data_IF_474415113901
#
_entry.id   IF_474415113901
#
_cell.length_a   1.000
_cell.length_b   1.000
_cell.length_c   1.000
_cell.angle_alpha   90.00
_cell.angle_beta   90.00
_cell.angle_gamma   90.00
#
_symmetry.space_group_name_H-M   'P 1'
#
loop_
_entity.id
_entity.type
_entity.pdbx_description
1 polymer ?
#
# COMPACT_ATOMS: atom_id res chain seq x y z
N UNK A 1 -11.63 23.66 3.57
CA UNK A 1 -11.04 23.03 4.75
C UNK A 1 -9.83 23.03 4.47
N UNK A 2 -9.12 23.00 5.93
CA UNK A 2 -7.62 23.04 6.05
C UNK A 2 -6.83 22.02 5.93
N UNK A 3 -5.94 21.89 4.80
CA UNK A 3 -4.95 20.98 5.39
C UNK A 3 -4.20 20.20 6.15
N UNK A 4 -3.85 21.19 7.01
CA UNK A 4 -2.99 21.06 8.00
C UNK A 4 -4.03 19.88 8.81
N UNK A 5 -5.14 20.68 8.89
CA UNK A 5 -6.37 19.74 10.21
C UNK A 5 -6.71 18.28 9.30
N UNK A 6 -6.91 18.05 8.40
CA UNK A 6 -6.76 17.47 7.39
C UNK A 6 -6.12 16.17 7.63
N UNK A 7 -4.64 16.81 7.49
CA UNK A 7 -3.79 15.64 7.52
C UNK A 7 -3.74 15.38 9.43
N UNK A 8 -3.90 16.19 10.27
CA UNK A 8 -3.62 15.88 11.54
C UNK A 8 -4.95 14.83 11.56
N UNK A 9 -5.93 14.87 11.14
CA UNK A 9 -7.09 13.74 11.93
C UNK A 9 -7.20 12.82 11.46
N UNK A 10 -6.07 12.98 9.44
CA UNK A 10 -6.03 11.44 9.07
C UNK A 10 -5.41 10.51 10.18
N UNK A 11 -3.95 11.41 10.15
CA UNK A 11 -3.25 10.61 11.02
C UNK A 11 -3.63 9.85 12.27
N UNK A 12 -4.35 10.86 12.90
CA UNK A 12 -4.96 10.28 14.32
C UNK A 12 -5.87 9.25 13.85
N UNK A 13 -6.50 9.05 13.13
CA UNK A 13 -7.49 8.18 12.61
C UNK A 13 -6.41 6.66 12.70
N UNK A 14 -5.67 6.94 12.35
CA UNK A 14 -4.80 5.48 12.43
C UNK A 14 -3.14 5.49 13.23
N UNK A 15 -3.91 6.31 14.02
CA UNK A 15 -2.76 6.27 15.53
C UNK A 15 -1.56 6.25 15.41
N UNK A 16 -1.20 7.91 13.92
CA UNK A 16 -0.12 8.61 14.31
C UNK A 16 0.08 9.82 14.47
N UNK A 17 0.81 10.87 14.28
CA UNK A 17 0.79 11.84 14.45
C UNK A 17 2.50 12.44 13.89
N UNK A 18 2.44 14.12 13.84
CA UNK A 18 3.13 14.71 12.75
C UNK A 18 4.63 13.76 13.01
N UNK A 19 4.94 13.73 14.69
CA UNK A 19 6.08 13.15 14.81
C UNK A 19 6.59 11.54 14.77
N UNK A 20 5.67 10.54 14.06
CA UNK A 20 5.83 9.41 13.49
C UNK A 20 6.08 9.79 12.04
N UNK A 21 5.91 10.76 11.23
CA UNK A 21 6.16 11.15 10.24
C UNK A 21 7.55 11.90 9.63
N UNK A 22 8.16 10.66 8.71
CA UNK A 22 9.18 10.48 8.47
C UNK A 22 9.84 11.49 7.62
N UNK A 23 8.89 11.96 6.10
CA UNK A 23 8.86 12.72 5.33
C UNK A 23 8.00 13.06 4.42
N UNK A 24 8.09 14.42 4.01
CA UNK A 24 6.71 14.94 3.34
C UNK A 24 7.42 15.11 2.05
N UNK A 25 7.03 14.90 0.71
CA UNK A 25 7.22 15.54 -0.20
C UNK A 25 6.98 14.40 -1.51
N UNK A 26 7.56 14.15 -2.62
CA UNK A 26 7.55 12.91 -3.45
C UNK A 26 8.45 12.30 -3.66
N UNK A 27 8.27 11.26 -4.78
CA UNK A 27 8.99 10.18 -4.83
C UNK A 27 10.53 10.65 -5.73
N UNK A 28 10.15 12.24 -6.05
CA UNK A 28 11.26 12.49 -6.69
C UNK A 28 12.02 14.01 -5.62
N UNK A 29 11.44 14.15 -4.58
CA UNK A 29 12.45 14.98 -3.84
C UNK A 29 11.63 15.18 -2.45
N UNK A 30 12.20 15.53 -0.88
CA UNK A 30 11.65 15.63 0.07
C UNK A 30 11.47 17.42 0.27
N UNK A 31 10.57 17.69 1.13
CA UNK A 31 10.25 18.99 1.61
C UNK A 31 10.74 19.55 2.94
N UNK A 32 11.57 20.70 3.25
CA UNK A 32 11.66 20.21 4.28
C UNK A 32 11.17 20.57 5.43
N UNK A 33 12.04 19.95 6.90
CA UNK A 33 10.78 19.42 7.57
C UNK A 33 10.19 20.90 8.52
N UNK A 34 11.50 21.78 8.17
CA UNK A 34 10.59 23.59 8.92
C UNK A 34 9.67 24.17 7.87
N UNK A 35 8.96 23.18 7.05
CA UNK A 35 8.36 24.41 6.09
C UNK A 35 7.27 23.40 5.97
N UNK A 36 7.08 22.61 6.85
CA UNK A 36 5.78 21.10 6.55
C UNK A 36 4.63 22.21 6.82
N UNK A 37 4.69 22.73 8.70
CA UNK A 37 3.50 23.14 8.76
C UNK A 37 2.87 24.67 8.31
N UNK A 38 3.91 25.55 7.78
CA UNK A 38 3.27 26.37 7.07
C UNK A 38 3.38 25.92 5.60
N UNK A 39 3.69 25.01 4.95
CA UNK A 39 2.95 24.10 3.91
C UNK A 39 1.71 24.21 3.86
N UNK A 40 1.45 23.05 4.65
CA UNK A 40 -0.01 22.36 4.77
C UNK A 40 -1.08 23.34 5.52
N UNK A 41 -0.35 24.31 6.25
CA UNK A 41 -1.77 25.37 6.57
C UNK A 41 -1.80 25.98 5.68
N UNK A 42 -3.09 25.49 4.77
CA UNK A 42 -3.51 26.23 3.84
C UNK A 42 -5.26 25.80 3.48
N UNK A 43 -5.93 26.51 3.13
CA UNK A 43 -7.42 26.25 2.99
C UNK A 43 -7.56 26.14 1.47
N UNK A 44 -8.42 24.67 0.62
CA UNK A 44 -8.57 24.37 -0.10
C UNK A 44 -9.88 23.79 -0.21
N UNK A 45 -10.59 23.59 -1.67
CA UNK A 45 -11.70 23.30 -1.69
C UNK A 45 -11.65 21.62 -2.41
N UNK A 46 -11.96 21.08 -1.39
CA UNK A 46 -12.33 19.69 -1.47
C UNK A 46 -13.13 19.05 -2.22
N UNK A 47 -14.00 19.37 -2.71
CA UNK A 47 -15.44 19.13 -3.05
C UNK A 47 -15.59 19.11 -4.64
N UNK A 48 -14.85 20.39 -4.81
CA UNK A 48 -15.52 20.90 -6.54
C UNK A 48 -14.35 21.24 -7.02
N UNK A 49 -14.45 20.73 -8.54
CA UNK A 49 -13.62 20.90 -9.69
C UNK A 49 -12.20 20.64 -9.82
N UNK A 50 -11.33 20.94 -10.20
CA UNK A 50 -9.94 20.35 -9.82
C UNK A 50 -9.14 19.91 -8.75
N UNK A 51 -8.39 19.28 -8.72
CA UNK A 51 -7.77 18.97 -7.33
C UNK A 51 -6.59 19.65 -7.47
N UNK A 52 -6.93 20.17 -6.03
CA UNK A 52 -5.95 21.38 -6.20
C UNK A 52 -4.70 20.99 -5.06
N UNK A 53 -4.99 20.06 -4.47
CA UNK A 53 -3.40 19.93 -3.69
C UNK A 53 -2.65 18.96 -4.68
N UNK A 54 -1.44 19.62 -4.38
CA UNK A 54 -0.46 18.49 -5.13
C UNK A 54 -0.40 16.88 -5.42
N UNK A 55 -1.05 15.88 -6.52
CA UNK A 55 -1.73 14.91 -6.83
C UNK A 55 -0.61 14.05 -6.10
N UNK A 56 0.66 14.60 -6.31
CA UNK A 56 2.13 13.37 -5.84
C UNK A 56 2.39 13.64 -4.28
N UNK A 57 2.03 14.39 -3.98
CA UNK A 57 2.33 14.52 -2.52
C UNK A 57 1.93 13.07 -1.67
N UNK A 58 3.18 13.32 -0.68
CA UNK A 58 3.05 12.42 -0.06
C UNK A 58 3.23 12.69 1.42
N UNK A 59 3.10 12.10 2.36
CA UNK A 59 3.52 11.86 3.78
C UNK A 59 3.98 10.42 4.51
N UNK A 60 5.06 10.55 4.41
CA UNK A 60 5.47 8.98 5.27
C UNK A 60 6.03 8.91 5.99
N UNK A 61 5.89 7.75 6.50
CA UNK A 61 5.88 7.30 7.80
C UNK A 61 6.93 6.06 7.61
N UNK A 62 6.95 5.34 8.89
CA UNK A 62 7.83 3.50 9.28
C UNK A 62 6.70 2.89 8.59
N UNK A 63 6.88 2.42 7.15
CA UNK A 63 6.18 1.17 6.58
C UNK A 63 4.29 1.59 6.16
N UNK A 64 4.12 2.79 6.35
CA UNK A 64 2.68 3.23 5.94
C UNK A 64 2.63 4.80 5.13
N UNK A 65 1.79 5.27 4.33
CA UNK A 65 2.23 6.49 3.84
C UNK A 65 0.31 6.86 3.57
N UNK A 66 0.71 8.26 3.49
CA UNK A 66 -0.97 8.86 2.93
C UNK A 66 -0.38 9.45 1.80
N UNK A 67 -1.20 9.16 0.62
CA UNK A 67 -1.24 9.92 -0.31
C UNK A 67 -2.62 10.32 -0.83
N UNK A 68 -2.84 11.35 -1.86
CA UNK A 68 -4.07 11.92 -2.62
C UNK A 68 -4.65 10.78 -3.38
N UNK A 69 -5.79 11.26 -2.90
CA UNK A 69 -6.91 10.16 -3.55
C UNK A 69 -7.66 11.33 -4.12
N UNK A 70 -8.71 11.21 -5.42
CA UNK A 70 -9.48 12.11 -5.85
C UNK A 70 -10.83 10.93 -6.53
N UNK A 71 -12.06 11.53 -6.20
CA UNK A 71 -13.41 10.93 -6.94
C UNK A 71 -14.19 12.01 -6.99
N UNK A 72 -14.07 12.38 -8.74
CA UNK A 72 -15.39 13.21 -9.02
C UNK A 72 -15.48 14.36 -8.03
N UNK A 73 -14.08 15.09 -8.46
CA UNK A 73 -13.96 16.31 -8.00
C UNK A 73 -13.46 16.75 -6.05
N UNK A 74 -13.97 15.65 -5.57
CA UNK A 74 -13.76 15.33 -3.98
C UNK A 74 -12.24 14.93 -4.17
N UNK A 75 -11.44 15.59 -2.79
CA UNK A 75 -9.91 14.92 -3.17
C UNK A 75 -9.77 14.62 -1.42
N UNK A 76 -9.26 13.59 -0.91
CA UNK A 76 -8.59 13.43 0.54
C UNK A 76 -7.47 12.59 0.50
N UNK A 77 -7.28 12.31 2.06
CA UNK A 77 -5.96 11.52 2.01
C UNK A 77 -6.44 10.08 2.27
N UNK A 78 -5.57 9.16 1.55
CA UNK A 78 -5.48 7.75 1.11
C UNK A 78 -4.24 6.72 2.00
N UNK A 79 -4.89 6.37 3.26
CA UNK A 79 -3.69 5.23 4.02
C UNK A 79 -3.12 4.27 3.23
N UNK A 80 -2.02 4.49 3.22
CA UNK A 80 -1.59 2.66 2.77
C UNK A 80 -0.10 2.36 4.02
N UNK A 81 -0.59 1.56 3.56
CA UNK A 81 0.91 0.20 4.50
C UNK A 81 1.46 -0.49 3.51
N UNK A 82 2.82 -0.49 3.70
CA UNK A 82 3.85 -1.73 3.19
C UNK A 82 2.95 -3.46 3.39
N UNK A 83 2.90 -3.61 2.60
CA UNK A 83 2.66 -5.12 3.19
C UNK A 83 3.80 -6.03 3.74
N UNK A 84 3.83 -6.89 4.77
CA UNK A 84 4.62 -7.29 5.39
C UNK A 84 5.05 -8.71 4.50
N UNK A 85 5.96 -9.20 4.39
CA UNK A 85 6.23 -10.17 3.63
C UNK A 85 6.00 -11.59 4.20
N UNK A 86 5.49 -12.24 3.68
CA UNK A 86 5.50 -13.42 4.20
C UNK A 86 6.53 -14.75 4.62
N UNK A 87 6.79 -15.45 5.13
CA UNK A 87 7.60 -16.33 5.47
C UNK A 87 7.46 -17.76 4.68
N UNK A 88 6.36 -17.81 3.94
CA UNK A 88 6.87 -19.25 3.33
C UNK A 88 6.42 -18.35 2.11
N UNK A 89 6.85 -19.48 0.77
CA UNK A 89 6.68 -19.22 -0.65
C UNK A 89 5.55 -20.89 -1.24
N UNK A 90 5.00 -20.09 -1.84
CA UNK A 90 3.71 -21.14 -2.71
C UNK A 90 4.19 -21.26 -3.92
N UNK A 91 4.10 -22.09 -4.74
CA UNK A 91 4.12 -22.46 -6.41
C UNK A 91 2.99 -21.67 -6.79
N UNK A 92 2.79 -21.10 -8.10
CA UNK A 92 1.13 -20.72 -8.57
C UNK A 92 1.26 -21.28 -9.59
N UNK A 93 0.51 -21.31 -10.34
CA UNK A 93 0.76 -22.00 -11.99
C UNK A 93 0.09 -20.50 -12.41
N UNK A 94 -0.53 -20.03 -12.04
CA UNK A 94 -1.26 -18.62 -13.14
C UNK A 94 -0.91 -17.30 -12.21
N UNK A 95 -0.86 -16.12 -12.53
CA UNK A 95 -1.53 -14.95 -11.72
C UNK A 95 -2.88 -14.20 -13.32
N UNK A 96 -3.31 -15.26 -14.11
CA UNK A 96 -4.16 -14.30 -14.70
C UNK A 96 -5.32 -15.67 -14.81
N UNK A 97 -6.59 -15.18 -14.73
CA UNK A 97 -7.31 -16.39 -15.58
C UNK A 97 -8.51 -15.54 -16.19
N UNK A 98 -8.85 -16.05 -17.38
CA UNK A 98 -9.20 -15.13 -18.19
C UNK A 98 -10.68 -15.91 -18.33
N UNK A 99 -11.29 -16.82 -17.87
CA UNK A 99 -12.60 -17.92 -17.74
C UNK A 99 -12.84 -17.10 -16.78
N UNK A 100 -12.53 -17.03 -15.80
CA UNK A 100 -13.07 -16.43 -14.39
C UNK A 100 -12.68 -15.33 -13.67
N UNK A 101 -13.18 -14.54 -13.54
CA UNK A 101 -12.58 -12.74 -13.32
C UNK A 101 -13.44 -12.87 -11.91
N UNK A 102 -12.62 -11.60 -10.90
CA UNK A 102 -12.85 -11.51 -9.57
C UNK A 102 -12.25 -12.53 -9.22
N UNK A 103 -11.30 -13.16 -9.50
CA UNK A 103 -10.79 -14.50 -8.04
C UNK A 103 -9.14 -13.72 -7.51
N UNK A 104 -8.86 -14.06 -6.08
CA UNK A 104 -7.79 -14.05 -5.84
C UNK A 104 -7.05 -14.57 -6.19
N UNK A 105 -5.42 -14.16 -5.66
CA UNK A 105 -4.72 -15.78 -6.43
C UNK A 105 -4.47 -16.90 -5.70
N UNK A 106 -5.06 -17.22 -4.91
CA UNK A 106 -5.00 -18.47 -4.36
C UNK A 106 -6.69 -19.06 -4.87
N UNK A 107 -7.67 -18.59 -4.82
CA UNK A 107 -8.74 -19.09 -6.07
C UNK A 107 -8.61 -19.55 -7.28
N UNK A 108 -7.58 -18.42 -7.89
CA UNK A 108 -6.83 -18.85 -9.23
C UNK A 108 -6.38 -19.85 -9.37
N UNK A 109 -5.69 -20.57 -8.87
CA UNK A 109 -4.99 -21.78 -8.29
C UNK A 109 -5.28 -22.99 -7.56
N UNK A 110 -6.22 -22.45 -7.20
CA UNK A 110 -7.18 -23.86 -6.31
C UNK A 110 -7.59 -24.96 -7.49
N UNK A 111 -7.40 -25.89 -7.25
CA UNK A 111 -8.01 -26.90 -8.37
C UNK A 111 -9.23 -28.11 -7.43
N UNK A 112 -10.27 -27.60 -7.54
CA UNK A 112 -11.20 -28.02 -7.03
C UNK A 112 -11.18 -29.73 -7.20
N UNK A 113 -10.74 -30.20 -8.22
CA UNK A 113 -10.45 -31.45 -7.71
C UNK A 113 -9.54 -32.33 -7.03
N UNK A 114 -9.18 -31.25 -7.00
CA UNK A 114 -8.00 -31.54 -5.84
C UNK A 114 -7.88 -31.20 -4.23
N UNK A 115 -7.93 -32.24 -3.70
CA UNK A 115 -8.47 -32.15 -2.13
C UNK A 115 -7.38 -31.42 -1.45
N UNK A 116 -6.29 -31.71 -2.01
CA UNK A 116 -5.62 -30.84 -1.10
C UNK A 116 -5.66 -29.23 -0.66
N UNK A 117 -5.80 -28.72 0.85
CA UNK A 117 -5.80 -27.50 1.27
C UNK A 117 -4.44 -26.61 0.70
N UNK A 118 -4.65 -25.87 -0.05
CA UNK A 118 -3.66 -24.57 -0.21
C UNK A 118 -2.41 -24.97 0.95
N UNK A 119 -2.35 -24.53 2.06
CA UNK A 119 -1.81 -24.68 2.86
C UNK A 119 -1.11 -26.18 3.17
N UNK A 120 -1.31 -26.94 2.18
CA UNK A 120 -0.78 -27.78 2.09
C UNK A 120 0.98 -27.60 1.74
N UNK A 121 0.51 -27.07 0.65
CA UNK A 121 1.57 -26.53 -0.01
C UNK A 121 3.16 -25.81 0.90
N UNK A 122 2.24 -24.68 1.52
CA UNK A 122 2.99 -24.35 2.71
C UNK A 122 3.61 -25.28 3.54
N UNK A 123 3.33 -26.22 3.77
CA UNK A 123 3.87 -26.63 4.73
C UNK A 123 5.07 -27.91 4.18
N UNK A 124 5.01 -28.55 2.37
CA UNK A 124 5.87 -28.91 2.10
C UNK A 124 6.76 -27.90 1.90
N UNK A 125 6.69 -26.72 1.48
CA UNK A 125 8.00 -25.48 1.20
C UNK A 125 8.59 -25.53 2.17
N UNK A 126 8.00 -25.05 3.19
CA UNK A 126 8.89 -25.19 4.85
C UNK A 126 9.40 -26.28 5.40
N UNK A 127 9.52 -27.28 4.92
CA UNK A 127 9.69 -28.73 5.29
C UNK A 127 11.05 -28.78 4.07
N UNK A 128 10.74 -28.39 3.04
CA UNK A 128 12.07 -27.92 2.10
C UNK A 128 13.12 -27.30 2.30
N UNK A 129 13.10 -26.37 3.00
CA UNK A 129 13.65 -24.78 3.40
C UNK A 129 13.92 -23.97 2.21
N UNK A 130 12.74 -24.40 1.42
CA UNK A 130 13.04 -23.54 -0.24
C UNK A 130 13.81 -22.08 0.21
N UNK A 131 13.31 -22.14 -1.40
CA UNK A 131 13.39 -21.10 -1.21
C UNK A 131 13.52 -20.68 -1.97
N UNK A 132 13.59 -20.87 -2.34
CA UNK A 132 13.13 -20.07 -2.75
C UNK A 132 13.41 -18.66 -2.95
N UNK A 133 14.16 -19.20 -2.93
CA UNK A 133 14.29 -18.40 -3.15
C UNK A 133 14.75 -18.23 -3.45
N UNK A 134 14.61 -18.23 -3.48
CA UNK A 134 14.57 -18.25 -3.91
C UNK A 134 15.59 -17.89 -4.44
N UNK A 135 15.53 -17.85 -4.25
CA UNK A 135 15.97 -18.38 -4.47
C UNK A 135 16.10 -18.58 -4.75
N UNK A 136 15.90 -18.22 -5.33
CA UNK A 136 16.06 -18.08 -5.60
C UNK A 136 15.90 -17.38 -5.37
N UNK A 137 15.58 -16.98 -5.37
CA UNK A 137 15.27 -16.25 -5.59
C UNK A 137 14.68 -15.69 -5.63
N UNK A 138 13.97 -15.68 -6.75
CA UNK A 138 13.90 -15.36 -6.57
C UNK A 138 12.59 -14.83 -7.16
N UNK A 139 12.56 -14.67 -7.23
CA UNK A 139 11.47 -13.65 -7.21
C UNK A 139 11.72 -13.07 -7.03
N UNK A 140 11.08 -13.46 -6.64
CA UNK A 140 11.23 -12.52 -6.05
C UNK A 140 10.71 -11.40 -6.17
N UNK A 141 10.54 -11.47 -6.23
CA UNK A 141 10.14 -11.03 -5.44
C UNK A 141 10.05 -10.39 -6.00
N UNK A 142 9.80 -10.41 -5.79
CA UNK A 142 9.88 -9.98 -5.52
C UNK A 142 9.53 -9.85 -5.38
#
# INVERSE_FOLDING_TARGET
MNLLEETKDKLEYYGHSFADVKWIGTEYYKIPKEDWERLLNVQYDCGFGAQEVAYDLLIVGDGWWLERHEYDGAEDWEYKVCPNEPSVTVKVDRVVDKQRGWLSLAEMNDDDEDDEPFMTYESELLEKGVIILGVEGTYKNH
#
